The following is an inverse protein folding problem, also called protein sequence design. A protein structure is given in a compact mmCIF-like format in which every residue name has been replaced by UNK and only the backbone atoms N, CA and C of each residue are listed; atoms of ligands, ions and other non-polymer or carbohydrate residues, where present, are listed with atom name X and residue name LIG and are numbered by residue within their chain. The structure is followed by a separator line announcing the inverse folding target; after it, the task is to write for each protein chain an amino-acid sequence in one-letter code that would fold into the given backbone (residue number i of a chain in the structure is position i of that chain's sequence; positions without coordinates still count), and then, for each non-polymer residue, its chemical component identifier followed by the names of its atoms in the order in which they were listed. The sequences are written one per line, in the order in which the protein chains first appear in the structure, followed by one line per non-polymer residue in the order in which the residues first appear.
data_IF_940162031066
#
_entry.id   IF_940162031066
#
_cell.length_a   1.000
_cell.length_b   1.000
_cell.length_c   1.000
_cell.angle_alpha   90.00
_cell.angle_beta   90.00
_cell.angle_gamma   90.00
#
_symmetry.space_group_name_H-M   'P 1'
#
loop_
_entity.id
_entity.type
_entity.pdbx_description
1 polymer ?
#
# COMPACT_ATOMS: atom_id res chain seq x y z
N UNK A 1 -11.22 34.44 -11.92
CA UNK A 1 -10.46 34.59 -10.52
C UNK A 1 -9.12 33.92 -10.52
N UNK A 2 -8.39 34.00 -9.96
CA UNK A 2 -6.65 33.55 -9.20
C UNK A 2 -6.73 33.59 -8.13
N UNK A 3 -6.22 32.57 -7.44
CA UNK A 3 -5.93 32.04 -6.47
C UNK A 3 -4.27 31.79 -6.11
N UNK A 4 -4.05 32.68 -4.99
CA UNK A 4 -2.78 32.40 -4.43
C UNK A 4 -2.47 31.21 -3.38
N UNK A 5 -1.65 30.58 -4.08
CA UNK A 5 -1.19 29.38 -3.89
C UNK A 5 -0.11 28.97 -2.84
N UNK A 6 0.97 30.09 -2.61
CA UNK A 6 1.80 30.32 -1.55
C UNK A 6 2.01 29.61 -0.27
N UNK A 7 0.91 29.22 0.26
CA UNK A 7 0.68 28.64 1.44
C UNK A 7 -0.98 28.06 1.50
N UNK A 8 -0.83 26.97 2.13
CA UNK A 8 -2.01 26.49 2.26
C UNK A 8 -1.97 25.74 3.82
N UNK A 9 -3.33 26.01 4.62
CA UNK A 9 -3.30 25.13 5.52
C UNK A 9 -3.28 23.65 6.10
N UNK A 10 -3.22 22.49 6.58
CA UNK A 10 -3.58 21.49 6.26
C UNK A 10 -4.00 21.05 7.95
N UNK A 11 -5.41 20.68 7.64
CA UNK A 11 -6.71 20.83 8.45
C UNK A 11 -7.44 19.19 8.75
N UNK A 12 -7.32 18.87 9.83
CA UNK A 12 -7.59 17.54 10.80
C UNK A 12 -9.55 17.31 10.04
N UNK A 13 -9.64 16.43 9.24
CA UNK A 13 -11.05 16.54 9.10
C UNK A 13 -12.20 16.53 9.69
N UNK A 14 -11.38 15.47 10.62
CA UNK A 14 -12.74 15.28 11.73
C UNK A 14 -12.60 15.94 13.22
N UNK A 15 -11.83 17.04 13.48
CA UNK A 15 -11.90 17.95 14.42
C UNK A 15 -11.93 19.51 13.62
N UNK A 16 -11.35 19.76 12.81
CA UNK A 16 -11.02 21.05 11.85
C UNK A 16 -10.24 21.38 12.25
N UNK A 17 -9.06 21.03 13.08
CA UNK A 17 -7.56 21.71 13.40
C UNK A 17 -6.85 22.06 12.78
N UNK A 18 -6.62 23.22 12.91
CA UNK A 18 -4.78 23.45 11.61
C UNK A 18 -3.64 22.69 12.09
N UNK A 19 -3.37 21.77 11.54
CA UNK A 19 -2.27 21.00 12.15
C UNK A 19 -0.76 21.76 11.65
N UNK A 20 -0.90 21.94 10.24
CA UNK A 20 0.01 23.08 9.57
C UNK A 20 0.11 23.54 8.74
N UNK A 21 1.08 24.75 8.14
CA UNK A 21 1.15 25.15 6.94
C UNK A 21 1.56 24.53 5.73
N UNK A 22 1.59 24.17 4.50
CA UNK A 22 2.30 23.69 3.36
C UNK A 22 2.29 24.55 2.22
N UNK A 23 3.91 24.00 1.95
CA UNK A 23 4.61 25.54 0.98
C UNK A 23 4.58 24.25 -0.26
N UNK A 24 4.36 25.17 -1.36
CA UNK A 24 4.85 24.76 -2.68
C UNK A 24 6.16 23.93 -2.79
N UNK A 25 6.23 22.90 -3.38
CA UNK A 25 7.48 22.06 -3.31
C UNK A 25 8.17 22.53 -4.85
N UNK A 26 9.50 22.67 -4.09
CA UNK A 26 10.28 22.92 -5.44
C UNK A 26 10.37 21.54 -6.11
N UNK A 27 9.52 20.83 -6.97
CA UNK A 27 10.03 19.64 -8.10
C UNK A 27 11.28 19.79 -8.86
N UNK A 28 12.40 20.82 -9.40
CA UNK A 28 13.31 21.00 -9.77
C UNK A 28 14.49 20.59 -9.24
N UNK A 29 14.47 21.40 -7.93
CA UNK A 29 15.37 21.20 -6.64
C UNK A 29 15.51 19.52 -6.35
N UNK A 30 14.17 18.89 -5.88
CA UNK A 30 13.98 17.70 -5.43
C UNK A 30 14.43 16.97 -6.64
N UNK A 31 14.33 17.02 -8.03
CA UNK A 31 14.95 16.01 -9.32
C UNK A 31 16.82 15.74 -9.22
N UNK A 32 16.65 16.77 -7.92
CA UNK A 32 18.65 16.50 -8.53
C UNK A 32 19.24 15.61 -7.56
N UNK A 33 18.02 14.41 -7.15
CA UNK A 33 18.51 13.14 -6.47
C UNK A 33 19.91 13.09 -5.69
N UNK A 34 20.19 14.51 -4.89
CA UNK A 34 20.74 14.23 -3.34
C UNK A 34 20.43 13.29 -2.48
N UNK A 35 20.68 12.35 -2.19
CA UNK A 35 20.04 11.49 -1.17
C UNK A 35 21.07 11.38 -0.19
N UNK A 36 20.76 12.04 0.98
CA UNK A 36 21.56 11.59 2.91
C UNK A 36 21.83 9.69 1.99
N UNK A 37 23.27 9.48 2.69
CA UNK A 37 23.38 8.18 2.66
C UNK A 37 23.04 7.52 4.21
N UNK A 38 22.34 6.87 4.09
CA UNK A 38 21.88 6.12 5.31
C UNK A 38 23.38 5.05 5.66
N UNK A 39 23.31 4.63 7.06
CA UNK A 39 24.61 4.14 7.39
C UNK A 39 24.26 3.02 7.38
N UNK A 40 25.43 1.94 7.23
CA UNK A 40 25.52 0.34 6.89
C UNK A 40 23.91 0.03 7.77
N UNK A 41 22.97 -0.60 6.76
CA UNK A 41 21.54 -1.30 7.63
C UNK A 41 22.52 -1.80 8.83
N UNK A 42 21.55 -2.30 9.83
CA UNK A 42 21.34 -3.48 10.82
C UNK A 42 21.48 -4.23 9.93
N UNK A 43 22.43 -5.52 10.20
CA UNK A 43 22.41 -7.24 9.91
C UNK A 43 21.02 -7.44 9.71
N UNK A 44 20.61 -8.12 8.65
CA UNK A 44 19.18 -8.44 8.61
C UNK A 44 19.32 -9.98 9.70
N UNK A 45 17.63 -10.02 10.19
CA UNK A 45 17.79 -11.03 11.33
C UNK A 45 17.64 -12.35 10.55
N UNK A 46 18.54 -13.31 11.23
CA UNK A 46 18.42 -14.32 10.58
C UNK A 46 17.02 -14.61 10.27
N UNK A 47 16.66 -15.85 9.24
CA UNK A 47 15.70 -16.23 9.00
C UNK A 47 14.95 -17.43 9.86
N UNK A 48 13.87 -17.08 10.15
CA UNK A 48 13.24 -18.12 10.95
C UNK A 48 13.57 -19.82 10.85
N UNK A 49 14.13 -20.58 12.10
CA UNK A 49 14.03 -21.75 11.51
C UNK A 49 12.59 -22.19 10.81
N UNK A 50 12.67 -22.76 9.76
CA UNK A 50 12.08 -23.14 8.41
C UNK A 50 10.67 -24.39 9.15
N UNK A 51 10.81 -24.69 9.87
CA UNK A 51 9.87 -25.98 10.44
C UNK A 51 8.69 -25.71 10.05
N UNK A 52 7.76 -24.89 10.78
CA UNK A 52 6.86 -24.38 10.78
C UNK A 52 6.18 -23.90 9.61
N UNK A 53 4.87 -24.15 9.13
CA UNK A 53 3.92 -24.08 7.66
C UNK A 53 3.20 -22.84 8.54
N UNK A 54 3.30 -21.02 8.02
CA UNK A 54 3.13 -19.85 8.31
C UNK A 54 1.16 -20.57 8.72
N UNK A 55 0.74 -19.74 9.34
CA UNK A 55 -0.89 -19.92 9.69
C UNK A 55 -1.47 -19.47 8.85
N UNK A 56 -1.19 -18.45 7.64
CA UNK A 56 -2.01 -18.44 6.33
C UNK A 56 -1.95 -19.27 5.80
N UNK A 57 -0.73 -20.06 5.36
CA UNK A 57 -0.30 -21.16 4.16
C UNK A 57 -1.29 -21.98 4.68
N UNK A 58 -1.63 -22.57 5.98
CA UNK A 58 -2.13 -23.60 6.38
C UNK A 58 -3.92 -23.23 6.31
N UNK A 59 -4.06 -22.29 6.29
CA UNK A 59 -5.68 -21.97 5.95
C UNK A 59 -6.27 -21.88 4.87
N UNK A 60 -5.03 -21.53 3.73
CA UNK A 60 -5.29 -21.24 2.50
C UNK A 60 -5.08 -22.97 1.77
N UNK A 61 -4.52 -23.97 1.96
CA UNK A 61 -4.46 -25.18 1.61
C UNK A 61 -5.26 -25.46 2.02
N UNK A 62 -6.21 -25.38 3.41
CA UNK A 62 -7.70 -26.36 4.09
C UNK A 62 -8.62 -25.75 3.16
N UNK A 63 -8.62 -24.94 2.96
CA UNK A 63 -9.86 -23.51 1.76
C UNK A 63 -9.99 -24.49 0.79
N UNK A 64 -8.65 -24.69 -0.06
CA UNK A 64 -8.43 -24.91 -1.37
C UNK A 64 -8.90 -26.54 -1.64
N UNK A 65 -8.59 -27.25 -0.37
CA UNK A 65 -8.85 -28.98 -0.08
C UNK A 65 -10.15 -28.83 -0.06
N UNK A 66 -10.65 -27.60 0.67
CA UNK A 66 -12.19 -28.03 0.74
C UNK A 66 -13.15 -27.75 -0.73
N UNK A 67 -12.85 -26.76 -1.57
CA UNK A 67 -13.44 -26.17 -2.46
C UNK A 67 -12.93 -26.88 -3.81
N UNK A 68 -11.82 -27.00 -4.35
CA UNK A 68 -10.96 -27.45 -5.29
C UNK A 68 -10.58 -26.05 -5.77
N UNK A 69 -10.66 -24.50 -5.62
CA UNK A 69 -10.52 -23.47 -6.12
C UNK A 69 -9.20 -22.74 -5.46
N UNK A 70 -8.31 -22.64 -6.82
CA UNK A 70 -7.51 -21.58 -5.79
C UNK A 70 -7.97 -20.72 -5.17
N UNK A 71 -6.64 -19.89 -4.37
CA UNK A 71 -7.04 -18.44 -3.33
C UNK A 71 -7.31 -17.57 -4.66
N UNK A 72 -8.36 -16.87 -3.89
CA UNK A 72 -8.76 -15.63 -4.70
C UNK A 72 -9.21 -15.96 -6.19
N UNK A 73 -9.96 -17.49 -6.29
CA UNK A 73 -10.55 -17.31 -7.95
C UNK A 73 -11.79 -16.17 -7.57
N UNK A 74 -11.51 -15.74 -9.22
CA UNK A 74 -12.88 -15.06 -9.43
C UNK A 74 -13.67 -15.51 -10.43
N UNK A 75 -14.91 -15.92 -9.93
CA UNK A 75 -15.79 -16.33 -11.55
C UNK A 75 -15.65 -15.75 -12.05
N UNK A 76 -15.71 -15.76 -13.69
CA UNK A 76 -15.95 -14.65 -15.06
C UNK A 76 -17.07 -14.18 -14.32
N UNK A 77 -17.68 -13.10 -15.03
CA UNK A 77 -18.97 -12.27 -14.90
C UNK A 77 -19.78 -13.32 -15.73
N UNK A 78 -20.93 -13.34 -15.05
CA UNK A 78 -22.48 -14.53 -15.75
C UNK A 78 -22.19 -13.34 -16.93
N UNK A 79 -22.38 -13.57 -17.92
CA UNK A 79 -23.10 -12.43 -19.58
C UNK A 79 -24.58 -12.81 -19.15
N UNK A 80 -25.65 -12.07 -19.47
CA UNK A 80 -27.04 -12.88 -19.11
C UNK A 80 -27.16 -13.06 -20.55
N UNK A 81 -26.01 -12.88 -21.63
CA UNK A 81 -26.61 -12.63 -23.41
C UNK A 81 -25.92 -14.52 -23.43
N UNK A 82 -25.56 -15.26 -23.33
CA UNK A 82 -24.95 -16.91 -23.23
C UNK A 82 -25.99 -17.55 -22.90
N UNK A 83 -27.35 -17.11 -22.81
CA UNK A 83 -28.33 -18.36 -22.74
C UNK A 83 -29.54 -17.93 -23.92
N UNK A 84 -29.55 -17.05 -24.27
CA UNK A 84 -30.67 -16.52 -25.86
C UNK A 84 -29.64 -16.99 -27.04
#
# INVERSE_FOLDING_TARGET
ARWDLRTVDLIDPHTGEILCPLYPLDKSGNAGGQRRALDTPAPEPAPPDGKTMPPLLRKLLAEHAATGLPPAYLSPPTDPESER
#
